data_IF_590636222928
#
_entry.id   IF_590636222928
#
_cell.length_a   1.000
_cell.length_b   1.000
_cell.length_c   1.000
_cell.angle_alpha   90.00
_cell.angle_beta   90.00
_cell.angle_gamma   90.00
#
_symmetry.space_group_name_H-M   'P 1'
#
loop_
_entity.id
_entity.type
_entity.pdbx_description
1 polymer ?
#
# COMPACT_ATOMS: atom_id res chain seq x y z
N UNK A 1 10.72 23.95 -8.99
CA UNK A 1 10.92 22.35 -8.35
C UNK A 1 11.58 21.57 -9.85
N UNK A 2 12.69 20.81 -9.20
CA UNK A 2 13.40 20.27 -10.10
C UNK A 2 13.24 18.74 -9.62
N UNK A 3 12.21 18.11 -10.84
CA UNK A 3 12.03 16.48 -10.61
C UNK A 3 12.69 15.41 -11.62
N UNK A 4 13.47 14.77 -10.65
CA UNK A 4 14.09 13.57 -11.78
C UNK A 4 13.29 12.44 -12.38
N UNK A 5 12.20 11.78 -11.63
CA UNK A 5 11.66 10.85 -11.63
C UNK A 5 9.96 11.70 -11.00
N UNK A 6 9.34 11.31 -12.06
CA UNK A 6 7.76 11.16 -11.18
C UNK A 6 6.80 9.82 -11.78
N UNK A 7 6.44 9.20 -11.08
CA UNK A 7 5.81 7.89 -11.31
C UNK A 7 4.23 8.27 -12.12
N UNK A 8 4.06 7.61 -12.69
CA UNK A 8 3.03 7.99 -13.85
C UNK A 8 1.44 8.11 -12.82
N UNK A 9 1.18 7.97 -11.67
CA UNK A 9 0.66 8.54 -10.70
C UNK A 9 0.51 10.25 -10.89
N UNK A 10 -0.63 10.12 -11.56
CA UNK A 10 -1.49 11.74 -11.34
C UNK A 10 -1.82 12.14 -10.02
N UNK A 11 -0.52 12.84 -9.73
CA UNK A 11 -0.84 13.73 -8.07
C UNK A 11 -1.47 14.62 -7.77
N UNK A 12 -2.43 15.19 -9.12
CA UNK A 12 -3.58 16.03 -9.50
C UNK A 12 -5.02 15.00 -8.92
N UNK A 13 -4.82 14.00 -8.56
CA UNK A 13 -6.13 13.40 -8.84
C UNK A 13 -6.17 12.20 -7.15
N UNK A 14 -4.84 12.25 -6.85
CA UNK A 14 -4.76 11.65 -5.33
C UNK A 14 -3.43 12.11 -4.77
N UNK A 15 -3.36 12.21 -3.55
CA UNK A 15 -2.16 12.20 -3.09
C UNK A 15 -1.04 11.17 -3.12
N UNK A 16 0.16 11.92 -3.48
CA UNK A 16 1.43 10.89 -3.52
C UNK A 16 1.88 11.14 -2.07
N UNK A 17 2.69 10.50 -1.60
CA UNK A 17 3.55 9.76 -0.85
C UNK A 17 4.52 9.56 -0.13
N UNK A 18 5.17 9.41 -0.97
CA UNK A 18 6.48 8.96 -1.05
C UNK A 18 7.31 10.15 -1.73
N UNK A 19 7.92 10.91 -1.71
CA UNK A 19 8.67 11.63 -2.25
C UNK A 19 10.53 11.77 -1.34
N UNK A 20 11.01 11.32 -2.51
CA UNK A 20 12.85 11.43 -1.70
C UNK A 20 13.47 12.89 -2.88
N UNK A 21 14.31 13.68 -2.03
CA UNK A 21 15.13 14.75 -2.25
C UNK A 21 16.47 14.29 -1.93
N UNK A 22 17.43 15.18 -2.65
CA UNK A 22 18.22 14.65 -2.04
C UNK A 22 19.44 16.10 -2.37
N UNK A 23 20.68 16.18 -1.97
CA UNK A 23 21.97 17.56 -1.56
C UNK A 23 21.64 18.49 -2.69
N UNK A 24 21.04 18.38 -3.67
CA UNK A 24 20.44 19.56 -4.75
C UNK A 24 19.21 19.87 -5.09
N UNK A 25 18.10 19.45 -4.20
CA UNK A 25 16.91 19.78 -4.21
C UNK A 25 16.30 19.13 -5.63
N UNK A 26 16.62 18.32 -6.16
CA UNK A 26 16.38 17.45 -6.74
C UNK A 26 15.45 16.07 -6.20
N UNK A 27 13.68 15.83 -6.66
CA UNK A 27 13.22 15.50 -6.04
C UNK A 27 12.89 14.00 -6.81
N UNK A 28 12.08 12.68 -6.37
CA UNK A 28 11.96 11.96 -7.25
C UNK A 28 10.93 11.12 -6.39
N UNK A 29 9.99 10.10 -7.05
CA UNK A 29 8.80 9.36 -6.42
C UNK A 29 9.90 7.67 -6.14
N UNK A 30 10.86 8.29 -6.72
CA UNK A 30 12.27 6.54 -6.68
C UNK A 30 13.13 6.54 -5.91
N UNK A 31 13.64 6.50 -5.15
CA UNK A 31 14.78 5.96 -4.14
C UNK A 31 15.85 5.39 -5.22
N UNK A 32 15.78 4.59 -5.36
CA UNK A 32 16.81 3.71 -6.51
C UNK A 32 17.11 5.05 -7.57
N UNK A 33 16.03 5.41 -8.42
CA UNK A 33 16.65 6.41 -9.19
C UNK A 33 17.08 7.78 -9.14
N UNK A 34 16.43 8.03 -7.84
CA UNK A 34 17.59 9.23 -7.22
C UNK A 34 18.61 8.77 -7.03
N UNK A 35 19.01 7.27 -5.78
CA UNK A 35 20.10 6.89 -5.83
C UNK A 35 21.53 6.83 -6.98
N UNK A 36 20.99 6.32 -7.73
CA UNK A 36 21.60 6.19 -9.08
C UNK A 36 22.14 7.39 -9.65
N UNK A 37 21.25 8.76 -9.36
CA UNK A 37 21.71 9.79 -10.15
C UNK A 37 23.07 10.28 -8.94
N UNK A 38 23.10 9.83 -8.11
CA UNK A 38 24.19 10.64 -6.92
C UNK A 38 25.74 10.31 -7.27
N UNK A 39 26.67 11.54 -7.16
CA UNK A 39 27.88 11.14 -7.84
C UNK A 39 28.87 10.43 -6.22
N UNK A 40 28.15 10.46 -5.46
CA UNK A 40 28.68 9.27 -4.49
C UNK A 40 27.34 9.20 -3.27
N UNK A 41 27.37 8.01 -3.20
CA UNK A 41 26.52 7.20 -1.70
C UNK A 41 27.12 7.04 -0.39
N UNK A 42 26.91 7.53 0.43
CA UNK A 42 27.30 7.02 2.01
C UNK A 42 26.46 6.53 2.73
N UNK A 43 26.58 5.02 2.98
CA UNK A 43 25.78 4.40 4.10
C UNK A 43 25.12 4.76 5.50
N UNK A 44 24.08 5.34 6.11
CA UNK A 44 24.23 5.31 7.34
C UNK A 44 24.02 4.31 7.82
N UNK A 45 24.82 4.02 8.77
CA UNK A 45 25.26 3.06 9.80
C UNK A 45 24.51 2.74 10.74
N UNK A 46 23.76 4.18 11.27
CA UNK A 46 22.18 3.91 12.00
C UNK A 46 21.59 2.89 11.74
N UNK A 47 21.04 2.67 10.25
CA UNK A 47 20.54 1.86 10.07
C UNK A 47 20.76 0.19 10.61
N UNK A 48 21.60 -0.41 11.00
CA UNK A 48 22.13 -1.46 11.49
C UNK A 48 21.70 -1.85 12.81
N UNK A 49 21.32 -0.49 13.34
CA UNK A 49 21.07 -0.62 14.97
C UNK A 49 19.61 -1.08 14.34
N UNK A 50 18.80 -1.94 15.19
CA UNK A 50 17.69 -2.67 15.24
C UNK A 50 17.13 -1.79 16.16
N UNK A 51 17.22 -1.02 16.69
CA UNK A 51 16.38 0.11 17.73
C UNK A 51 16.12 1.55 16.83
N UNK A 52 16.96 1.62 15.79
CA UNK A 52 17.08 2.83 15.26
C UNK A 52 15.61 3.00 14.57
N UNK A 53 15.14 4.15 14.80
CA UNK A 53 13.74 4.96 14.50
C UNK A 53 13.46 5.98 13.05
N UNK A 54 14.10 5.71 11.98
CA UNK A 54 13.73 7.07 10.77
C UNK A 54 12.25 7.37 10.70
N UNK A 55 12.42 8.63 10.65
CA UNK A 55 11.10 9.27 10.10
C UNK A 55 11.01 10.02 8.67
N UNK A 56 12.50 10.28 8.43
CA UNK A 56 12.86 11.30 7.27
C UNK A 56 13.99 10.42 6.50
N UNK A 57 14.61 10.14 7.09
CA UNK A 57 15.75 9.66 6.69
C UNK A 57 16.07 8.35 6.26
N UNK A 58 16.66 8.43 5.14
CA UNK A 58 17.20 6.87 4.40
C UNK A 58 18.18 6.12 4.27
N UNK A 59 18.86 5.22 3.65
CA UNK A 59 19.72 4.31 4.29
C UNK A 59 21.43 5.00 3.72
N UNK A 60 20.89 5.82 2.18
CA UNK A 60 22.10 6.74 2.32
C UNK A 60 21.75 8.28 2.55
N UNK A 61 22.61 8.93 2.70
CA UNK A 61 23.32 10.43 3.65
C UNK A 61 22.75 11.45 2.54
N UNK A 62 22.59 11.20 0.99
CA UNK A 62 22.11 12.01 0.59
C UNK A 62 21.36 12.34 0.27
N UNK A 63 20.32 11.03 0.47
CA UNK A 63 18.72 11.03 0.21
C UNK A 63 17.96 11.45 1.86
N UNK A 64 17.04 11.77 1.58
CA UNK A 64 15.87 11.85 2.56
C UNK A 64 14.44 12.06 1.80
N UNK A 65 13.43 11.64 2.59
CA UNK A 65 12.41 12.01 2.31
C UNK A 65 11.43 13.53 2.36
N UNK A 66 11.51 14.28 1.27
CA UNK A 66 10.60 15.31 1.79
C UNK A 66 9.66 15.49 2.53
N UNK A 67 9.40 16.75 3.23
CA UNK A 67 8.29 16.86 3.99
C UNK A 67 7.11 16.35 3.05
N UNK A 68 6.04 16.55 2.64
CA UNK A 68 4.10 16.85 2.08
C UNK A 68 4.18 18.36 1.44
N UNK A 69 4.70 19.16 2.63
CA UNK A 69 4.93 21.02 2.31
C UNK A 69 5.73 20.97 1.03
N UNK A 70 6.46 20.25 0.68
CA UNK A 70 7.73 21.24 0.09
C UNK A 70 7.40 20.35 -1.03
N UNK A 71 6.53 19.67 -1.67
CA UNK A 71 6.08 18.69 -2.84
C UNK A 71 4.69 18.90 -3.12
N UNK A 72 3.43 19.19 -2.54
CA UNK A 72 2.35 19.16 -2.34
C UNK A 72 1.58 20.33 -1.69
N UNK A 73 2.48 21.48 -1.53
CA UNK A 73 1.70 22.76 -0.75
C UNK A 73 0.27 23.16 -1.24
N UNK A 74 0.22 22.94 -2.50
CA UNK A 74 -0.70 24.11 -3.41
C UNK A 74 -1.76 23.21 -3.40
N UNK A 75 -1.76 21.69 -2.86
CA UNK A 75 -2.77 20.61 -3.16
C UNK A 75 -3.06 20.37 -1.35
N UNK A 76 -2.17 20.74 -0.37
CA UNK A 76 -2.65 20.49 0.92
C UNK A 76 -3.31 21.35 1.43
N UNK A 77 -4.82 21.25 2.23
CA UNK A 77 -5.09 22.06 2.61
C UNK A 77 -4.63 22.99 4.10
N UNK A 78 -3.79 24.27 4.06
CA UNK A 78 -3.16 24.50 5.58
C UNK A 78 -4.24 24.32 6.70
N UNK A 79 -5.58 24.16 6.23
CA UNK A 79 -6.63 23.63 7.19
C UNK A 79 -7.82 23.00 7.32
N UNK A 80 -7.91 22.09 7.36
CA UNK A 80 -9.41 21.28 7.54
C UNK A 80 -10.23 21.86 7.70
N UNK A 81 -11.41 21.87 6.83
CA UNK A 81 -12.50 22.18 7.37
C UNK A 81 -13.18 21.38 8.30
N UNK A 82 -13.95 21.03 9.56
CA UNK A 82 -15.09 20.45 10.42
C UNK A 82 -16.18 19.94 9.74
N UNK A 83 -16.63 18.82 9.48
CA UNK A 83 -17.82 18.90 9.03
C UNK A 83 -18.93 19.19 10.16
N UNK A 84 -20.13 19.90 9.62
CA UNK A 84 -20.84 20.64 10.29
C UNK A 84 -22.92 20.13 10.41
N UNK A 85 -22.07 18.66 10.55
CA UNK A 85 -23.68 17.84 9.88
C UNK A 85 -23.91 17.01 10.73
N UNK A 86 -25.05 16.37 10.87
CA UNK A 86 -25.26 14.99 11.66
C UNK A 86 -24.60 13.87 11.40
N UNK A 87 -24.04 12.90 12.46
CA UNK A 87 -23.33 11.77 12.04
C UNK A 87 -23.90 10.90 10.43
N UNK A 88 -25.25 10.90 10.88
CA UNK A 88 -26.45 9.88 9.68
C UNK A 88 -25.41 10.89 8.07
N UNK A 89 -25.83 12.13 8.20
CA UNK A 89 -25.00 12.90 7.41
C UNK A 89 -24.17 12.73 6.77
N UNK A 90 -23.27 12.56 7.56
CA UNK A 90 -21.57 11.98 7.33
C UNK A 90 -21.50 11.03 6.59
N UNK A 91 -22.09 10.51 6.76
CA UNK A 91 -22.00 8.50 6.41
C UNK A 91 -22.40 8.77 4.76
N UNK A 92 -23.92 9.77 4.65
CA UNK A 92 -24.25 9.79 3.59
C UNK A 92 -23.32 10.48 2.12
N UNK A 93 -22.90 11.40 2.71
CA UNK A 93 -22.09 12.32 2.35
C UNK A 93 -20.58 11.43 1.70
N UNK A 94 -20.11 10.42 2.55
CA UNK A 94 -19.03 10.04 2.66
C UNK A 94 -19.07 8.87 1.38
N UNK A 95 -20.47 8.41 1.32
CA UNK A 95 -21.20 7.57 0.75
C UNK A 95 -21.53 7.49 -1.28
N UNK A 96 -21.50 8.80 -0.98
CA UNK A 96 -22.14 9.81 -2.31
C UNK A 96 -20.56 9.95 -2.61
N UNK A 97 -20.08 10.53 -1.72
CA UNK A 97 -18.50 10.89 -2.71
C UNK A 97 -17.88 9.80 -2.88
N UNK A 98 -18.14 8.49 -2.04
CA UNK A 98 -17.66 7.29 -3.21
C UNK A 98 -18.22 6.86 -4.05
N UNK A 99 -19.33 7.19 -4.15
CA UNK A 99 -19.81 6.65 -5.68
C UNK A 99 -19.50 7.99 -7.10
N UNK A 100 -19.51 8.90 -6.44
CA UNK A 100 -18.73 9.90 -7.41
C UNK A 100 -17.89 9.29 -8.17
N UNK A 101 -16.59 9.05 -7.09
CA UNK A 101 -15.26 8.36 -7.18
C UNK A 101 -15.17 7.45 -8.29
N UNK A 102 -15.77 6.39 -7.82
CA UNK A 102 -15.93 5.02 -8.44
C UNK A 102 -16.70 5.07 -9.98
N UNK A 103 -17.51 6.22 -10.14
CA UNK A 103 -18.00 6.09 -11.52
C UNK A 103 -17.34 7.09 -12.35
N UNK A 104 -15.78 7.07 -11.61
CA UNK A 104 -14.77 7.98 -12.80
C UNK A 104 -13.93 7.07 -13.70
N UNK A 105 -13.94 5.30 -13.06
CA UNK A 105 -13.68 4.30 -13.75
C UNK A 105 -14.04 4.16 -15.06
N UNK A 106 -12.63 4.30 -15.61
CA UNK A 106 -13.26 3.59 -17.29
C UNK A 106 -13.40 2.45 -18.20
N UNK A 107 -14.29 1.85 -18.08
CA UNK A 107 -15.61 0.65 -18.59
C UNK A 107 -14.03 0.59 -19.97
N UNK A 108 -13.83 0.61 -20.49
CA UNK A 108 -12.99 0.17 -21.14
C UNK A 108 -11.69 -0.39 -21.01
N UNK A 109 -11.11 -0.14 -19.67
CA UNK A 109 -9.87 -0.44 -18.89
C UNK A 109 -10.52 -1.78 -18.11
N UNK A 110 -9.39 -2.87 -18.19
CA UNK A 110 -9.70 -3.82 -16.84
C UNK A 110 -8.78 -3.83 -15.67
N UNK A 111 -9.88 -4.03 -14.80
CA UNK A 111 -9.31 -3.30 -13.24
C UNK A 111 -9.03 -5.13 -12.62
N UNK A 112 -8.17 -5.06 -11.40
CA UNK A 112 -8.18 -5.90 -10.74
C UNK A 112 -7.99 -5.48 -9.51
N UNK A 113 -8.85 -5.44 -8.33
CA UNK A 113 -9.67 -5.28 -7.00
C UNK A 113 -8.72 -6.51 -6.29
N UNK A 114 -7.63 -6.11 -5.54
CA UNK A 114 -7.44 -6.31 -4.32
C UNK A 114 -8.27 -6.71 -3.47
N UNK A 115 -8.77 -7.77 -2.47
CA UNK A 115 -9.89 -7.59 -1.85
C UNK A 115 -9.57 -8.45 -0.85
N UNK A 116 -10.04 -7.69 0.47
CA UNK A 116 -9.78 -8.85 1.66
C UNK A 116 -10.61 -8.46 2.08
N UNK A 117 -10.65 -9.53 3.81
CA UNK A 117 -12.22 -9.69 3.91
C UNK A 117 -12.35 -8.13 5.23
N UNK A 118 -11.52 -6.73 5.20
CA UNK A 118 -11.40 -6.05 5.61
C UNK A 118 -12.97 -5.23 5.48
N UNK A 119 -12.64 -3.69 6.16
CA UNK A 119 -13.91 -2.66 5.97
C UNK A 119 -13.75 -2.48 4.58
N UNK A 120 -12.49 -1.73 4.18
CA UNK A 120 -12.01 -1.10 3.13
C UNK A 120 -12.41 -1.34 1.82
N UNK A 121 -12.49 -3.12 1.40
CA UNK A 121 -12.59 -3.72 0.33
C UNK A 121 -13.90 -3.74 0.49
N UNK A 122 -15.22 -3.89 1.45
CA UNK A 122 -16.08 -4.62 1.51
C UNK A 122 -17.03 -3.02 1.15
N UNK A 123 -16.39 -1.92 1.55
CA UNK A 123 -17.19 -0.54 1.41
C UNK A 123 -17.33 -0.28 -0.31
N UNK A 124 -15.83 -0.27 -1.02
CA UNK A 124 -15.63 -0.43 -2.16
C UNK A 124 -16.55 -1.61 -3.22
N UNK A 125 -15.99 -2.51 -2.67
CA UNK A 125 -17.13 -3.57 -3.69
C UNK A 125 -18.82 -3.46 -3.74
N UNK A 126 -19.02 -3.25 -2.17
CA UNK A 126 -20.44 -3.23 -1.99
C UNK A 126 -21.07 -1.89 -2.34
N UNK A 127 -20.61 -1.01 -2.11
CA UNK A 127 -21.02 0.47 -3.41
C UNK A 127 -20.99 0.29 -4.23
N UNK A 128 -19.78 -0.38 -5.51
CA UNK A 128 -20.18 -0.77 -6.43
C UNK A 128 -21.06 -1.67 -7.04
N UNK A 129 -21.88 -2.46 -6.29
CA UNK A 129 -22.85 -3.49 -6.28
C UNK A 129 -23.95 -2.58 -6.16
N UNK A 130 -24.59 -2.08 -5.11
CA UNK A 130 -25.28 -0.96 -5.01
C UNK A 130 -25.47 -0.01 -6.38
N UNK A 131 -24.15 0.32 -6.87
CA UNK A 131 -24.32 1.08 -8.64
C UNK A 131 -25.06 0.34 -9.24
N UNK A 132 -24.24 -0.82 -9.57
CA UNK A 132 -24.95 -1.91 -10.15
C UNK A 132 -26.40 -2.16 -10.13
N UNK A 133 -26.99 -2.31 -8.99
CA UNK A 133 -28.62 -2.76 -9.04
C UNK A 133 -29.25 -1.10 -9.05
N UNK A 134 -28.60 0.26 -9.57
CA UNK A 134 -28.72 1.08 -9.47
C UNK A 134 -28.39 1.71 -11.04
N UNK A 135 -28.28 0.52 -11.67
CA UNK A 135 -27.52 0.34 -13.43
C UNK A 135 -26.80 2.19 -13.60
N UNK A 136 -26.30 2.42 -12.90
CA UNK A 136 -25.34 3.30 -13.01
C UNK A 136 -23.83 3.06 -13.80
N UNK A 137 -23.94 1.70 -13.27
CA UNK A 137 -22.24 1.30 -14.00
C UNK A 137 -22.34 -0.43 -13.94
N UNK A 138 -21.44 -1.00 -14.89
CA UNK A 138 -22.01 -2.52 -14.42
C UNK A 138 -20.50 -2.98 -13.76
N UNK A 139 -19.60 -2.41 -14.35
CA UNK A 139 -18.44 -3.58 -13.10
C UNK A 139 -17.92 -4.07 -13.77
N UNK A 140 -18.82 -4.65 -14.91
CA UNK A 140 -17.84 -6.41 -15.54
C UNK A 140 -16.35 -6.45 -16.02
N UNK A 141 -16.02 -4.99 -16.15
CA UNK A 141 -14.51 -4.99 -15.89
C UNK A 141 -13.81 -5.43 -14.99
N UNK A 142 -14.22 -5.44 -14.22
CA UNK A 142 -13.10 -5.54 -12.58
C UNK A 142 -13.38 -7.47 -11.94
N UNK A 143 -11.94 -7.71 -12.24
CA UNK A 143 -11.79 -8.69 -11.38
C UNK A 143 -11.50 -8.71 -9.99
N UNK A 144 -12.41 -8.90 -8.64
CA UNK A 144 -12.11 -9.37 -7.58
C UNK A 144 -11.30 -10.44 -6.88
N UNK A 145 -9.94 -10.02 -6.82
CA UNK A 145 -8.76 -10.70 -6.56
C UNK A 145 -8.69 -10.75 -4.66
N UNK A 146 -8.48 -11.85 -4.39
CA UNK A 146 -8.36 -12.33 -2.83
C UNK A 146 -6.56 -12.96 -3.11
N UNK A 147 -5.73 -12.77 -2.09
CA UNK A 147 -4.44 -12.63 -1.95
C UNK A 147 -3.98 -13.98 -1.19
N UNK A 148 -4.66 -14.52 -0.15
CA UNK A 148 -4.60 -15.46 -0.17
C UNK A 148 -5.43 -16.39 0.72
N UNK A 149 -5.42 -17.60 1.03
CA UNK A 149 -6.39 -18.74 1.25
C UNK A 149 -7.26 -18.41 2.48
N UNK A 150 -6.48 -17.54 3.52
CA UNK A 150 -6.87 -17.10 4.88
C UNK A 150 -7.81 -16.59 4.63
N UNK A 151 -8.05 -15.73 4.30
CA UNK A 151 -9.87 -14.68 3.82
C UNK A 151 -10.49 -15.41 2.62
N UNK A 152 -9.96 -16.68 2.13
CA UNK A 152 -11.09 -17.10 0.82
C UNK A 152 -12.44 -17.00 1.49
N UNK A 153 -12.63 -17.59 2.78
CA UNK A 153 -14.54 -17.71 2.73
C UNK A 153 -15.08 -16.62 2.77
N UNK A 154 -14.34 -15.85 4.08
CA UNK A 154 -15.30 -14.09 4.23
C UNK A 154 -15.22 -13.72 2.43
N UNK A 155 -14.56 -13.91 1.70
CA UNK A 155 -14.22 -13.39 0.44
C UNK A 155 -15.35 -13.80 0.00
N UNK A 156 -15.36 -14.74 -0.30
CA UNK A 156 -16.39 -15.66 -1.25
C UNK A 156 -17.95 -15.14 -0.97
N UNK A 157 -18.05 -15.58 0.35
CA UNK A 157 -19.28 -15.14 1.02
C UNK A 157 -19.44 -13.54 0.60
N UNK A 158 -18.78 -12.14 0.88
CA UNK A 158 -19.02 -10.80 0.43
C UNK A 158 -19.22 -11.23 -1.35
N UNK A 159 -18.51 -11.59 -1.98
CA UNK A 159 -18.73 -11.48 -3.03
C UNK A 159 -20.15 -12.17 -3.42
N UNK A 160 -20.63 -13.18 -3.41
CA UNK A 160 -22.02 -13.72 -3.01
C UNK A 160 -23.30 -13.28 -2.63
N UNK A 161 -23.09 -12.58 -1.61
CA UNK A 161 -24.43 -11.53 -1.33
C UNK A 161 -24.27 -10.21 -1.97
N UNK A 162 -22.71 -9.84 -2.81
CA UNK A 162 -22.98 -8.42 -3.51
C UNK A 162 -23.85 -8.76 -5.34
N UNK A 163 -23.71 -10.69 -5.63
CA UNK A 163 -23.92 -10.73 -6.59
C UNK A 163 -22.88 -11.01 -7.33
N UNK A 164 -21.38 -10.68 -7.05
CA UNK A 164 -20.11 -10.94 -7.74
C UNK A 164 -19.71 -12.18 -8.26
N UNK A 165 -19.76 -12.52 -9.51
CA UNK A 165 -19.05 -14.00 -10.32
C UNK A 165 -17.73 -13.39 -10.67
N UNK A 166 -16.89 -12.56 -11.29
CA UNK A 166 -15.63 -12.61 -11.51
C UNK A 166 -15.03 -12.59 -10.56
N UNK A 167 -14.18 -13.53 -10.12
CA UNK A 167 -13.69 -13.87 -8.66
C UNK A 167 -12.58 -14.08 -9.17
N UNK A 168 -11.39 -14.18 -8.32
CA UNK A 168 -9.85 -14.73 -8.19
C UNK A 168 -9.48 -14.71 -7.05
N UNK A 169 -8.37 -15.83 -6.47
CA UNK A 169 -7.72 -16.17 -5.44
C UNK A 169 -6.63 -16.68 -5.89
N UNK A 170 -5.40 -17.02 -4.59
CA UNK A 170 -4.39 -16.97 -5.05
C UNK A 170 -4.40 -18.15 -3.77
N UNK A 171 -4.08 -19.33 -4.45
CA UNK A 171 -3.70 -20.30 -3.70
C UNK A 171 -2.34 -20.49 -3.20
N UNK A 172 -2.31 -19.85 -1.46
CA UNK A 172 -1.00 -19.84 -1.33
C UNK A 172 -0.18 -20.94 -0.62
N UNK A 173 -0.68 -22.08 -1.18
CA UNK A 173 -0.77 -23.32 -0.03
C UNK A 173 0.62 -23.79 -1.02
N UNK A 174 0.79 -23.42 -2.03
CA UNK A 174 2.58 -24.16 -2.63
C UNK A 174 3.54 -23.15 -2.48
N UNK A 175 4.53 -24.02 -2.54
CA UNK A 175 5.80 -23.00 -2.55
C UNK A 175 6.19 -21.83 -3.75
N UNK A 176 6.83 -21.13 -2.87
CA UNK A 176 6.77 -19.64 -3.69
C UNK A 176 6.12 -19.02 -3.93
N UNK A 177 4.93 -18.96 -3.88
CA UNK A 177 3.75 -18.28 -5.10
C UNK A 177 3.49 -17.04 -4.88
N UNK A 178 4.28 -16.49 -4.04
CA UNK A 178 4.18 -14.60 -4.28
C UNK A 178 5.75 -14.26 -4.93
N UNK A 179 6.47 -15.35 -5.14
CA UNK A 179 7.99 -15.12 -6.16
C UNK A 179 8.54 -13.64 -5.23
N UNK A 180 8.70 -14.02 -3.65
CA UNK A 180 9.57 -12.96 -3.23
C UNK A 180 11.18 -13.36 -2.95
N UNK A 181 12.21 -12.42 -2.91
CA UNK A 181 13.42 -12.36 -2.54
C UNK A 181 13.89 -12.77 -4.22
N UNK A 182 13.27 -11.64 -4.57
CA UNK A 182 13.98 -11.86 -6.37
C UNK A 182 15.23 -10.51 -5.97
N UNK A 183 15.79 -11.02 -7.47
CA UNK A 183 17.24 -9.75 -6.81
C UNK A 183 17.13 -8.94 -8.13
N UNK A 184 15.96 -9.21 -8.77
CA UNK A 184 15.66 -8.19 -10.93
C UNK A 184 14.93 -7.19 -9.92
N UNK A 185 13.75 -6.78 -8.86
CA UNK A 185 13.39 -6.01 -8.21
C UNK A 185 13.64 -5.12 -7.35
N UNK A 186 14.09 -3.97 -7.23
CA UNK A 186 14.61 -2.94 -5.89
C UNK A 186 13.32 -3.08 -4.93
N UNK A 187 13.46 -3.70 -3.54
CA UNK A 187 12.38 -2.95 -2.81
C UNK A 187 12.04 -1.32 -2.34
N UNK A 188 13.35 -0.62 -2.94
CA UNK A 188 13.37 0.92 -2.70
C UNK A 188 13.93 1.07 -1.44
N UNK A 189 14.62 1.92 -0.90
CA UNK A 189 15.24 2.16 0.39
C UNK A 189 15.38 1.16 1.22
N UNK A 190 14.96 1.02 2.79
CA UNK A 190 14.72 0.07 3.36
C UNK A 190 13.45 -0.64 3.70
N UNK A 191 12.98 -1.51 2.58
CA UNK A 191 11.90 -1.89 3.09
C UNK A 191 12.09 -3.66 3.06
N UNK A 192 11.62 -4.31 3.67
CA UNK A 192 11.41 -5.86 3.43
C UNK A 192 11.30 -6.47 1.89
N UNK A 193 11.92 -7.60 2.11
CA UNK A 193 11.69 -8.14 0.68
C UNK A 193 10.51 -8.75 0.26
N UNK A 194 9.55 -9.10 1.79
CA UNK A 194 8.16 -9.27 1.28
C UNK A 194 7.50 -7.94 0.45
N UNK A 195 7.59 -7.08 0.23
CA UNK A 195 7.05 -5.94 -0.20
C UNK A 195 7.36 -6.68 -1.72
N UNK A 196 7.97 -7.32 -2.39
CA UNK A 196 8.27 -7.98 -3.77
C UNK A 196 7.36 -8.61 -4.16
N UNK A 197 6.30 -9.23 -3.16
CA UNK A 197 5.54 -9.77 -3.14
C UNK A 197 4.59 -10.04 -4.94
N UNK A 198 4.36 -11.13 -5.47
CA UNK A 198 3.62 -10.81 -6.77
C UNK A 198 2.07 -11.59 -6.29
N UNK A 199 1.55 -10.30 -5.17
CA UNK A 199 0.26 -11.32 -4.85
C UNK A 199 -1.04 -11.50 -6.20
N UNK A 200 -0.94 -10.97 -6.90
CA UNK A 200 -1.77 -11.14 -8.16
C UNK A 200 -1.40 -12.71 -9.06
N UNK A 201 -0.80 -13.42 -8.24
CA UNK A 201 -0.37 -14.31 -8.94
C UNK A 201 -0.60 -14.66 -10.70
N UNK A 202 -0.49 -15.83 -11.32
CA UNK A 202 -0.46 -16.15 -12.62
C UNK A 202 -1.00 -14.68 -13.69
N UNK A 203 -1.82 -13.71 -13.03
CA UNK A 203 -1.93 -12.83 -13.93
C UNK A 203 -1.03 -11.62 -14.47
N UNK A 204 -1.19 -11.12 -16.14
CA UNK A 204 0.12 -10.69 -16.45
C UNK A 204 -0.57 -8.93 -15.26
N UNK A 205 0.26 -8.09 -14.63
CA UNK A 205 -0.32 -7.58 -14.23
C UNK A 205 -0.26 -5.66 -14.93
N UNK A 206 0.39 -6.10 -15.75
CA UNK A 206 0.32 -4.94 -17.05
C UNK A 206 -1.08 -4.55 -17.79
N UNK A 207 -1.91 -5.84 -17.81
CA UNK A 207 -3.34 -5.23 -18.44
C UNK A 207 -3.94 -4.85 -17.55
N UNK A 208 -3.78 -4.51 -16.31
CA UNK A 208 -4.94 -4.46 -15.17
C UNK A 208 -4.58 -2.84 -14.93
N UNK A 209 -5.59 -1.98 -14.54
CA UNK A 209 -5.41 -0.97 -13.26
C UNK A 209 -5.34 -1.84 -12.05
N UNK A 210 -4.82 -1.27 -10.44
CA UNK A 210 -4.97 -1.96 -9.47
C UNK A 210 -5.84 -1.16 -9.16
N UNK A 211 -6.89 -2.15 -8.45
CA UNK A 211 -8.01 -1.11 -6.92
C UNK A 211 -7.47 -1.38 -6.27
N UNK A 212 -7.16 -0.44 -5.10
CA UNK A 212 -6.76 -1.48 -3.52
C UNK A 212 -7.63 -0.30 -2.53
N UNK A 213 -8.21 -0.45 -1.40
CA UNK A 213 -9.15 0.13 -0.29
C UNK A 213 -8.29 0.24 0.81
N UNK A 214 -6.87 0.96 0.79
CA UNK A 214 -5.91 1.15 1.68
C UNK A 214 -6.11 2.14 2.17
N UNK A 215 -6.84 2.51 3.28
CA UNK A 215 -7.09 3.62 4.19
C UNK A 215 -6.66 3.62 5.28
N UNK A 216 -6.16 5.08 6.05
CA UNK A 216 -6.11 5.34 7.08
C UNK A 216 -6.46 6.57 7.97
N UNK A 217 -7.45 7.40 7.10
CA UNK A 217 -7.59 8.61 7.41
C UNK A 217 -8.89 8.77 8.43
N UNK A 218 -9.47 7.36 8.67
CA UNK A 218 -10.43 7.10 9.58
C UNK A 218 -9.91 7.01 11.05
N UNK A 219 -8.50 6.99 10.89
CA UNK A 219 -8.20 6.47 12.33
C UNK A 219 -7.54 7.55 12.87
N UNK A 220 -6.99 8.07 11.76
CA UNK A 220 -5.69 9.14 12.37
C UNK A 220 -5.92 10.78 11.89
N UNK A 221 -5.72 11.67 12.89
CA UNK A 221 -5.97 12.94 12.56
C UNK A 221 -5.23 13.43 10.96
N UNK A 222 -5.41 14.63 10.33
CA UNK A 222 -4.64 14.76 9.27
C UNK A 222 -3.06 15.35 9.77
N UNK A 223 -2.95 15.97 10.97
CA UNK A 223 -1.73 16.27 11.17
C UNK A 223 -0.63 15.93 11.46
N UNK A 224 -1.53 14.40 11.82
CA UNK A 224 -0.41 13.36 12.18
C UNK A 224 -0.42 12.24 11.29
N UNK A 225 -1.43 12.33 10.67
CA UNK A 225 -1.40 10.91 9.22
C UNK A 225 -0.70 11.89 8.29
N UNK A 226 -0.34 12.88 7.87
CA UNK A 226 0.59 13.32 6.86
C UNK A 226 2.00 12.94 7.80
N UNK A 227 2.32 12.50 8.47
CA UNK A 227 3.55 12.56 9.35
C UNK A 227 3.84 11.14 9.49
N UNK A 228 2.88 10.12 9.21
CA UNK A 228 2.80 8.50 10.09
C UNK A 228 3.80 7.79 9.16
N UNK A 229 4.97 7.60 9.58
CA UNK A 229 5.77 6.54 9.34
C UNK A 229 5.49 5.04 8.62
N UNK A 230 4.72 5.01 9.26
CA UNK A 230 3.97 3.15 8.67
C UNK A 230 3.14 3.92 7.89
N UNK A 231 2.90 4.36 7.11
CA UNK A 231 2.29 4.74 5.78
C UNK A 231 3.17 5.49 5.18
N UNK A 232 3.48 7.05 5.28
CA UNK A 232 4.44 7.33 3.82
C UNK A 232 5.93 6.57 3.85
N UNK A 233 6.30 6.22 4.86
CA UNK A 233 7.01 4.98 4.32
C UNK A 233 7.17 3.57 3.58
N UNK A 234 6.34 3.24 4.44
CA UNK A 234 6.07 1.53 4.02
C UNK A 234 5.10 1.00 3.18
N UNK A 235 3.93 2.41 3.27
CA UNK A 235 3.02 2.16 2.58
C UNK A 235 3.16 2.90 1.00
N UNK A 236 3.69 4.17 1.16
CA UNK A 236 3.72 5.34 -0.20
C UNK A 236 4.69 4.73 -1.54
N UNK A 237 5.81 4.16 -0.35
CA UNK A 237 7.04 3.30 -1.38
C UNK A 237 6.48 2.31 -2.28
N UNK A 238 5.41 1.49 -1.76
CA UNK A 238 4.64 0.24 -2.25
C UNK A 238 3.89 0.38 -3.53
N UNK A 239 2.71 1.99 -2.94
CA UNK A 239 2.09 2.35 -3.92
C UNK A 239 2.83 2.65 -5.18
N UNK A 240 3.74 3.56 -5.30
CA UNK A 240 4.76 4.28 -6.21
C UNK A 240 5.40 2.76 -7.31
N UNK A 241 5.54 2.03 -6.63
CA UNK A 241 6.25 0.60 -6.86
C UNK A 241 4.73 -0.26 -7.91
N UNK A 242 4.11 -0.07 -6.88
CA UNK A 242 2.64 -1.11 -7.82
C UNK A 242 2.14 -0.43 -9.09
N UNK A 243 2.23 1.13 -9.42
CA UNK A 243 2.54 1.91 -10.30
C UNK A 243 3.38 1.22 -11.19
N UNK A 244 4.39 1.26 -11.57
CA UNK A 244 5.75 0.42 -12.17
C UNK A 244 5.12 -0.94 -12.69
N UNK A 245 4.45 -1.76 -11.80
CA UNK A 245 4.08 -3.20 -12.26
C UNK A 245 2.85 -3.27 -13.07
N UNK A 246 2.11 -2.56 -12.09
CA UNK A 246 0.34 -2.14 -13.12
C UNK A 246 0.37 -1.21 -14.24
N UNK A 247 -0.43 -1.60 -15.03
CA UNK A 247 -1.14 -0.58 -16.06
C UNK A 247 -1.49 0.97 -15.49
N UNK A 248 -1.81 0.65 -14.28
CA UNK A 248 -1.85 2.05 -13.38
C UNK A 248 -2.83 1.35 -12.04
N UNK A 249 -2.66 2.40 -11.31
CA UNK A 249 -3.29 2.26 -9.58
C UNK A 249 -4.43 3.36 -9.46
N UNK A 250 -5.48 2.59 -8.62
CA UNK A 250 -6.49 3.60 -8.62
C UNK A 250 -6.70 3.01 -7.09
N UNK A 251 -6.67 4.43 -5.93
CA UNK A 251 -7.30 3.87 -5.12
C UNK A 251 -8.02 4.90 -4.07
N UNK A 252 -9.83 4.34 -4.37
CA UNK A 252 -10.84 5.20 -4.33
C UNK A 252 -10.78 6.34 -2.82
N UNK A 253 -10.29 5.50 -1.89
CA UNK A 253 -10.21 6.26 -0.54
C UNK A 253 -9.27 7.12 -0.67
N UNK A 254 -7.87 7.48 -1.27
CA UNK A 254 -6.67 8.46 -1.27
C UNK A 254 -7.10 9.50 -2.61
N UNK A 255 -8.07 9.24 -3.14
CA UNK A 255 -8.68 10.49 -4.05
C UNK A 255 -8.80 11.73 -3.21
N UNK A 256 -8.99 12.94 -4.17
CA UNK A 256 -8.41 14.14 -2.82
C UNK A 256 -10.42 14.38 -2.42
N UNK A 257 -10.82 13.77 -2.80
CA UNK A 257 -12.70 14.39 -2.73
C UNK A 257 -13.02 13.06 -1.79
N UNK A 258 -12.54 11.94 -1.69
CA UNK A 258 -12.29 11.10 -0.48
C UNK A 258 -11.45 11.47 0.85
N UNK A 259 -10.49 12.39 0.86
CA UNK A 259 -9.51 12.67 1.39
C UNK A 259 -10.37 14.00 2.24
N UNK A 260 -10.93 14.50 1.64
CA UNK A 260 -11.42 16.04 2.07
C UNK A 260 -12.75 15.21 3.26
N UNK A 261 -13.52 14.43 2.49
CA UNK A 261 -14.40 14.33 3.69
C UNK A 261 -13.83 13.38 4.90
N UNK A 262 -12.85 12.65 4.84
CA UNK A 262 -12.81 11.70 5.57
C UNK A 262 -11.41 12.67 6.90
N UNK A 263 -11.04 13.57 5.79
CA UNK A 263 -10.33 14.50 6.93
C UNK A 263 -11.22 15.69 7.33
N UNK A 264 -12.22 15.83 7.37
CA UNK A 264 -13.52 16.69 7.53
C UNK A 264 -14.23 15.89 8.93
N UNK A 265 -13.94 14.76 8.97
CA UNK A 265 -14.51 14.08 10.45
C UNK A 265 -14.21 15.03 11.77
N UNK A 266 -15.40 15.00 12.16
CA UNK A 266 -15.15 15.83 13.17
C UNK A 266 -14.82 14.54 14.45
N UNK A 267 -13.89 15.19 15.78
CA UNK A 267 -12.62 14.53 15.99
C UNK A 267 -13.91 13.59 17.11
N UNK A 268 -14.51 13.76 17.34
CA UNK A 268 -15.32 12.60 18.56
C UNK A 268 -16.02 11.56 17.40
N UNK A 269 -15.91 11.61 16.42
CA UNK A 269 -16.25 10.59 15.50
C UNK A 269 -15.06 9.27 15.15
N UNK A 270 -13.96 9.82 15.51
CA UNK A 270 -12.51 9.25 15.04
C UNK A 270 -12.46 8.29 16.14
N UNK A 271 -11.63 6.71 15.19
CA UNK A 271 -11.43 6.09 16.60
C UNK A 271 -12.22 5.47 17.65
N UNK A 272 -13.39 5.73 17.47
CA UNK A 272 -14.84 4.81 18.67
C UNK A 272 -14.04 3.70 17.93
N UNK A 273 -13.96 2.57 18.50
CA UNK A 273 -13.92 1.09 18.08
C UNK A 273 -15.09 0.76 18.43
N UNK A 274 -15.10 -0.30 17.64
CA UNK A 274 -16.53 -0.93 17.17
C UNK A 274 -16.47 -2.71 17.29
N UNK A 275 -16.87 -3.21 18.29
CA UNK A 275 -16.97 -4.36 18.44
C UNK A 275 -17.13 -5.56 17.52
N UNK A 276 -17.70 -4.89 16.56
CA UNK A 276 -18.84 -5.57 15.35
C UNK A 276 -17.82 -6.66 14.41
N UNK A 277 -17.01 -5.66 13.72
CA UNK A 277 -15.95 -6.08 12.99
C UNK A 277 -14.76 -5.51 13.60
N UNK A 278 -14.28 -5.22 14.77
CA UNK A 278 -13.12 -4.73 14.93
C UNK A 278 -11.97 -3.67 14.87
N UNK A 279 -13.19 -2.91 14.52
CA UNK A 279 -12.92 -1.78 13.00
C UNK A 279 -13.34 -0.45 14.17
N UNK A 280 -13.10 0.80 13.74
CA UNK A 280 -13.82 2.08 13.72
C UNK A 280 -15.21 2.02 13.67
N UNK A 281 -15.86 3.08 14.29
CA UNK A 281 -17.43 3.02 13.93
C UNK A 281 -18.01 3.31 13.12
N UNK A 282 -17.09 4.11 12.22
CA UNK A 282 -17.75 4.79 10.65
C UNK A 282 -17.69 3.64 9.79
N UNK A 283 -16.60 3.01 9.63
CA UNK A 283 -16.46 1.78 8.68
C UNK A 283 -17.05 0.87 8.99
N UNK A 284 -17.48 0.74 10.40
CA UNK A 284 -18.41 -0.38 10.79
C UNK A 284 -19.70 -0.30 10.25
N UNK A 285 -20.07 0.99 10.58
CA UNK A 285 -21.48 1.59 10.25
C UNK A 285 -21.67 1.41 8.55
N UNK A 286 -21.34 2.09 7.84
CA UNK A 286 -20.73 1.89 6.50
C UNK A 286 -20.91 0.76 5.74
N UNK A 287 -20.34 -0.71 6.33
CA UNK A 287 -20.83 -1.72 5.80
C UNK A 287 -21.47 -2.39 6.50
N UNK A 288 -22.15 -1.83 7.93
CA UNK A 288 -23.74 -2.21 7.66
C UNK A 288 -25.04 -1.68 7.12
N UNK A 289 -24.62 -0.64 6.64
CA UNK A 289 -25.67 -0.09 5.49
C UNK A 289 -24.99 -0.43 3.80
N UNK A 290 -24.02 -1.72 3.99
CA UNK A 290 -24.06 -2.44 2.34
C UNK A 290 -24.71 -3.88 3.09
N UNK A 291 -25.22 -3.86 3.97
CA UNK A 291 -25.77 -5.05 4.58
C UNK A 291 -24.58 -6.42 4.67
N UNK A 292 -23.08 -5.96 4.95
CA UNK A 292 -22.22 -6.90 5.31
C UNK A 292 -21.46 -7.19 6.30
N UNK A 293 -22.00 -6.56 7.38
CA UNK A 293 -21.50 -6.85 8.35
C UNK A 293 -21.64 -7.94 9.35
N UNK A 294 -22.73 -8.82 8.85
CA UNK A 294 -22.24 -10.23 9.30
C UNK A 294 -21.92 -11.33 9.32
N UNK A 295 -21.25 -10.92 7.72
CA UNK A 295 -19.50 -11.78 7.23
C UNK A 295 -18.23 -11.43 8.22
N UNK A 296 -17.83 -12.38 8.77
CA UNK A 296 -17.02 -12.77 9.02
C UNK A 296 -16.00 -11.55 8.98
N UNK A 297 -14.79 -10.95 9.49
CA UNK A 297 -13.42 -10.29 9.29
C UNK A 297 -12.42 -11.88 9.86
N UNK A 298 -11.48 -11.98 8.51
CA UNK A 298 -10.42 -13.15 8.82
C UNK A 298 -9.29 -12.41 9.22
N UNK A 299 -8.57 -12.86 9.74
CA UNK A 299 -7.29 -12.31 9.80
C UNK A 299 -6.25 -12.82 8.54
N UNK A 300 -6.00 -11.16 7.53
CA UNK A 300 -5.47 -11.27 6.79
C UNK A 300 -4.01 -12.22 7.25
N UNK A 301 -3.03 -12.92 6.46
CA UNK A 301 -1.95 -13.59 6.57
C UNK A 301 -1.90 -14.46 5.25
N UNK A 302 -0.27 -13.73 5.13
CA UNK A 302 0.15 -15.05 3.98
C UNK A 302 0.81 -16.08 4.42
N UNK A 303 1.00 -17.11 3.09
CA UNK A 303 1.89 -18.46 3.66
C UNK A 303 3.06 -17.66 2.40
N UNK A 304 4.03 -17.55 3.08
CA UNK A 304 4.98 -17.07 2.12
C UNK A 304 5.78 -18.81 1.76
N UNK A 305 5.94 -19.70 2.21
CA UNK A 305 5.97 -20.91 1.65
C UNK A 305 7.67 -21.28 0.95
N UNK A 306 8.29 -20.00 1.67
CA UNK A 306 9.68 -19.77 0.63
C UNK A 306 10.12 -21.62 0.57
N UNK A 307 10.92 -22.02 -0.75
CA UNK A 307 11.45 -22.92 -0.71
C UNK A 307 12.89 -23.25 -0.33
N UNK A 308 13.20 -24.34 0.00
CA UNK A 308 14.61 -24.56 0.97
C UNK A 308 15.54 -24.11 -0.16
N UNK A 309 15.55 -24.30 -1.84
CA UNK A 309 16.29 -23.94 -2.60
C UNK A 309 16.21 -22.11 -2.57
N UNK A 310 15.03 -21.19 -2.58
CA UNK A 310 14.83 -20.00 -2.56
C UNK A 310 15.56 -19.34 -1.62
N UNK A 311 15.49 -19.91 -0.52
CA UNK A 311 16.20 -19.39 1.09
C UNK A 311 17.74 -19.71 0.81
N UNK A 312 18.47 -20.72 0.68
CA UNK A 312 19.67 -20.76 0.11
C UNK A 312 20.52 -20.08 -0.76
N UNK A 313 19.39 -19.71 -2.52
CA UNK A 313 19.42 -18.37 -3.12
C UNK A 313 19.91 -17.25 -2.63
N UNK A 314 18.98 -16.84 -1.35
CA UNK A 314 18.86 -15.53 -0.97
C UNK A 314 20.10 -15.51 0.31
N UNK A 315 20.33 -16.72 0.56
CA UNK A 315 21.35 -16.34 1.58
C UNK A 315 22.66 -15.87 0.87
N UNK A 316 23.23 -17.20 -0.05
CA UNK A 316 23.67 -16.84 -1.33
C UNK A 316 23.93 -15.86 -1.18
N UNK A 317 23.44 -14.51 -1.87
CA UNK A 317 23.05 -13.36 -2.49
C UNK A 317 23.65 -12.59 -1.61
N UNK A 318 23.54 -13.00 -0.40
CA UNK A 318 23.73 -11.60 0.55
C UNK A 318 24.85 -12.02 1.01
N UNK A 319 25.47 -13.21 1.07
CA UNK A 319 26.81 -13.27 1.89
C UNK A 319 27.80 -13.13 0.70
N UNK A 320 27.67 -13.30 -0.67
CA UNK A 320 28.78 -13.09 -1.88
C UNK A 320 28.54 -10.96 -2.00
N UNK A 321 27.64 -10.47 -1.38
CA UNK A 321 27.76 -9.18 -1.31
C UNK A 321 28.54 -8.51 -0.82
N UNK A 322 29.07 -7.07 -1.50
CA UNK A 322 29.58 -6.31 -1.12
C UNK A 322 29.66 -5.98 0.35
N UNK A 323 28.28 -5.79 0.36
CA UNK A 323 27.76 -4.98 1.50
C UNK A 323 27.77 -5.95 3.11
N UNK A 324 27.73 -7.19 2.88
CA UNK A 324 28.37 -8.29 3.93
C UNK A 324 30.16 -7.65 4.29
N UNK A 325 30.61 -7.71 3.25
CA UNK A 325 32.52 -7.74 3.18
C UNK A 325 32.51 -6.35 3.84
N UNK A 326 31.77 -5.52 3.60
CA UNK A 326 32.26 -4.11 4.26
C UNK A 326 31.95 -3.87 5.41
N UNK A 327 30.50 -4.34 5.50
CA UNK A 327 30.11 -3.97 6.91
C UNK A 327 29.61 -5.36 7.90
N UNK A 328 30.06 -6.22 7.48
CA UNK A 328 30.77 -7.77 8.30
C UNK A 328 29.63 -8.42 8.98
N UNK A 329 28.05 -7.99 8.82
CA UNK A 329 26.44 -8.22 9.35
C UNK A 329 26.15 -9.67 9.21
N UNK A 330 25.98 -9.75 10.44
CA UNK A 330 25.47 -11.38 9.76
C UNK A 330 23.82 -11.51 9.95
N UNK A 331 23.21 -12.28 9.44
CA UNK A 331 21.81 -12.34 9.10
C UNK A 331 21.19 -13.20 10.08
N UNK A 332 20.08 -13.19 11.34
CA UNK A 332 19.34 -14.26 11.42
C UNK A 332 18.93 -14.99 10.35
N UNK A 333 19.06 -16.13 9.99
CA UNK A 333 18.43 -16.98 9.18
C UNK A 333 17.00 -17.16 9.41
N UNK A 334 16.93 -17.48 10.48
CA UNK A 334 15.45 -17.62 11.96
C UNK A 334 14.68 -16.61 11.48
N UNK A 335 15.69 -15.29 11.80
CA UNK A 335 14.11 -13.88 12.40
C UNK A 335 14.26 -13.69 10.46
N UNK A 336 14.58 -14.16 9.58
CA UNK A 336 14.44 -13.56 8.53
C UNK A 336 13.82 -14.08 7.35
N UNK A 337 13.57 -15.59 8.05
CA UNK A 337 12.26 -16.41 7.27
C UNK A 337 10.99 -16.62 8.17
N UNK A 338 11.07 -15.90 9.83
CA UNK A 338 9.80 -16.05 10.45
C UNK A 338 9.60 -14.64 10.76
N UNK A 339 10.16 -13.75 10.70
CA UNK A 339 9.78 -12.19 11.13
C UNK A 339 9.73 -11.38 9.54
N UNK A 340 9.22 -11.53 8.75
CA UNK A 340 8.65 -11.48 7.20
C UNK A 340 8.87 -9.97 6.95
N UNK A 341 8.42 -9.16 7.74
CA UNK A 341 8.63 -7.47 8.16
C UNK A 341 9.80 -7.26 8.72
N UNK A 342 10.85 -7.99 9.73
CA UNK A 342 11.32 -7.43 10.82
C UNK A 342 12.70 -6.89 10.27
N UNK A 343 13.48 -6.85 10.92
CA UNK A 343 14.84 -5.71 10.08
C UNK A 343 15.73 -7.04 9.74
N UNK A 344 15.88 -7.78 9.92
CA UNK A 344 16.43 -8.73 9.46
C UNK A 344 15.99 -8.39 7.61
N UNK A 345 14.71 -8.97 7.41
CA UNK A 345 14.39 -9.15 6.02
C UNK A 345 14.51 -7.25 5.28
N UNK A 346 14.46 -6.26 6.02
CA UNK A 346 14.83 -4.87 5.78
C UNK A 346 16.49 -5.34 4.86
N UNK A 347 17.27 -5.84 6.10
CA UNK A 347 18.37 -5.59 5.99
C UNK A 347 19.04 -6.19 4.64
N UNK A 348 18.22 -7.38 4.55
CA UNK A 348 18.44 -8.61 3.41
C UNK A 348 18.26 -7.43 2.40
N UNK A 349 16.94 -7.17 1.64
CA UNK A 349 16.53 -6.66 0.66
C UNK A 349 17.45 -5.35 0.73
N UNK A 350 17.72 -4.48 1.45
CA UNK A 350 18.36 -3.56 1.43
C UNK A 350 19.77 -3.47 0.75
N UNK A 351 20.48 -4.90 1.55
CA UNK A 351 22.06 -5.07 1.39
C UNK A 351 22.00 -5.47 -0.41
N UNK A 352 20.97 -6.32 -0.68
CA UNK A 352 21.48 -7.53 -1.80
C UNK A 352 20.72 -6.60 -2.99
N UNK A 353 19.26 -6.14 -3.37
CA UNK A 353 18.52 -5.47 -3.83
C UNK A 353 18.69 -3.83 -4.32
N UNK A 354 19.52 -2.77 -3.21
CA UNK A 354 19.59 -1.78 -3.30
C UNK A 354 21.34 -1.22 -3.43
N UNK A 355 21.65 -1.78 -2.31
CA UNK A 355 22.95 -1.55 -1.81
C UNK A 355 23.98 -2.28 -3.16
N UNK A 356 24.17 -3.63 -3.48
CA UNK A 356 24.39 -4.05 -4.78
C UNK A 356 24.57 -3.66 -5.97
N UNK A 357 23.24 -3.32 -6.61
CA UNK A 357 23.23 -2.67 -7.87
C UNK A 357 24.04 -1.14 -7.72
N UNK A 358 24.01 -0.41 -6.69
CA UNK A 358 24.75 0.67 -6.85
C UNK A 358 26.04 1.11 -6.03
N UNK A 359 26.65 0.30 -5.30
CA UNK A 359 27.98 0.15 -5.36
C UNK A 359 28.95 -1.12 -5.75
#
# INVERSE_FOLDING_TARGET
MKYLYRSRLDTNRFFNRCVFRDRNDLFSDSFHSLATAQETLTFDESFLDKSFKSTIETPFKEIWRAAPEEYCADVLPTRIPTYFGSYESYLDELERTLERVLLRMDPAKKYLMAHSSGSDSRIISGTMARLKRQGKMSFDNVLFHCWCTFEADSFRQIMATNGWTNLSFVDDSQPDVYNIGRLDIPCEGWNPYTYQMDFWGDLDPREYVLVSGAQETYSVPYERWVYASSFFNTRGESIHRMANVFQDVFFPFLTHDMLNITMSMPREWKNIKDSRIGRDKVRTDLVERLGLIHIPVQAASCRFNVSPERRQTMLDAYERGKFKKNYGIQLDEDDLFKVWGGWNSCLWSFAVTVYEPLM
#
